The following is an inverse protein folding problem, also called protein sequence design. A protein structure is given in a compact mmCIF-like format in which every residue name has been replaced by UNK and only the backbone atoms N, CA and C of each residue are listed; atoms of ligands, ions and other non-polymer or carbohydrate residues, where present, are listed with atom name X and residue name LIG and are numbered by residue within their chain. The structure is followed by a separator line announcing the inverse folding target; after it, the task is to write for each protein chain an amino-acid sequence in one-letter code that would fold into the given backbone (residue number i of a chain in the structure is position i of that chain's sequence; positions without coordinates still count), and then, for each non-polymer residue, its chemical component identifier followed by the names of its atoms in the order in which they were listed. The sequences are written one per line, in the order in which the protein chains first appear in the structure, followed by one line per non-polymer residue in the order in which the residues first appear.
data_IF_682399393532
#
_entry.id   IF_682399393532
#
_cell.length_a   1.000
_cell.length_b   1.000
_cell.length_c   1.000
_cell.angle_alpha   90.00
_cell.angle_beta   90.00
_cell.angle_gamma   90.00
#
_symmetry.space_group_name_H-M   'P 1'
#
loop_
_entity.id
_entity.type
_entity.pdbx_description
1 polymer ?
#
# COMPACT_ATOMS: atom_id res chain seq x y z
N UNK A 1 -25.94 -36.76 -48.52
CA UNK A 1 -27.04 -36.26 -47.30
C UNK A 1 -27.08 -36.88 -46.07
N UNK A 2 -26.49 -36.47 -45.05
CA UNK A 2 -26.18 -37.42 -43.39
C UNK A 2 -26.95 -35.97 -42.84
N UNK A 3 -27.24 -36.48 -41.93
CA UNK A 3 -28.15 -35.98 -41.00
C UNK A 3 -27.21 -35.54 -39.50
N UNK A 4 -27.60 -33.61 -39.36
CA UNK A 4 -26.80 -33.15 -38.31
C UNK A 4 -27.70 -33.37 -37.22
N UNK A 5 -27.24 -34.49 -36.48
CA UNK A 5 -27.91 -34.55 -34.92
C UNK A 5 -27.81 -33.15 -33.88
N UNK A 6 -28.74 -32.61 -33.70
CA UNK A 6 -28.63 -31.32 -32.90
C UNK A 6 -28.73 -31.90 -31.54
N UNK A 7 -27.34 -31.36 -30.86
CA UNK A 7 -26.77 -32.10 -29.84
C UNK A 7 -27.73 -30.28 -28.76
N UNK A 8 -28.78 -31.70 -28.63
CA UNK A 8 -29.78 -30.15 -27.42
C UNK A 8 -29.33 -31.15 -26.40
N UNK A 9 -28.15 -30.54 -25.95
CA UNK A 9 -27.65 -30.19 -24.36
C UNK A 9 -29.00 -30.17 -23.72
N UNK A 10 -29.78 -30.59 -22.79
CA UNK A 10 -30.45 -30.28 -21.72
C UNK A 10 -30.12 -29.61 -21.06
N UNK A 11 -30.18 -28.08 -21.32
CA UNK A 11 -29.67 -27.16 -20.17
C UNK A 11 -30.43 -27.04 -18.91
N UNK A 12 -29.76 -27.82 -18.08
CA UNK A 12 -30.53 -28.11 -17.02
C UNK A 12 -30.76 -26.86 -15.83
N UNK A 13 -31.89 -26.38 -15.97
CA UNK A 13 -32.60 -25.01 -15.19
C UNK A 13 -32.23 -24.60 -13.99
N UNK A 14 -32.14 -25.60 -13.48
CA UNK A 14 -31.25 -25.73 -12.05
C UNK A 14 -29.99 -26.03 -11.62
N UNK A 15 -29.24 -26.13 -13.15
CA UNK A 15 -27.38 -25.40 -13.17
C UNK A 15 -27.50 -24.63 -12.18
N UNK A 16 -26.53 -24.90 -10.52
CA UNK A 16 -26.35 -23.70 -10.46
C UNK A 16 -25.04 -22.82 -11.32
N UNK A 17 -25.42 -21.30 -11.06
CA UNK A 17 -24.22 -20.98 -12.10
C UNK A 17 -22.91 -21.06 -11.99
N UNK A 18 -22.22 -21.75 -12.89
CA UNK A 18 -20.88 -22.10 -12.49
C UNK A 18 -20.07 -20.60 -12.32
N UNK A 19 -19.72 -19.80 -11.19
CA UNK A 19 -19.47 -18.86 -10.75
C UNK A 19 -17.74 -19.45 -11.12
N UNK A 20 -17.12 -19.32 -12.67
CA UNK A 20 -15.56 -19.56 -12.51
C UNK A 20 -15.21 -18.45 -12.18
N UNK A 21 -14.73 -18.41 -10.32
CA UNK A 21 -14.00 -17.80 -10.00
C UNK A 21 -12.44 -17.85 -10.52
N UNK A 22 -12.16 -17.13 -11.84
CA UNK A 22 -10.81 -17.10 -12.10
C UNK A 22 -10.04 -15.90 -11.49
N UNK A 23 -9.25 -16.64 -10.12
CA UNK A 23 -8.31 -15.76 -9.26
C UNK A 23 -7.16 -15.20 -10.45
N UNK A 24 -7.67 -14.14 -10.82
CA UNK A 24 -6.56 -13.13 -11.63
C UNK A 24 -5.09 -13.14 -11.22
N UNK A 25 -4.23 -13.97 -11.81
CA UNK A 25 -2.94 -14.29 -11.19
C UNK A 25 -2.07 -12.89 -11.89
N UNK A 26 -1.49 -12.01 -10.80
CA UNK A 26 -0.74 -11.16 -11.01
C UNK A 26 0.44 -10.78 -11.75
N UNK A 27 0.73 -10.36 -12.52
CA UNK A 27 2.23 -10.19 -13.10
C UNK A 27 2.99 -9.85 -12.31
N UNK A 28 4.44 -9.28 -12.48
CA UNK A 28 5.43 -8.73 -11.56
C UNK A 28 5.22 -7.18 -11.98
N UNK A 29 4.59 -6.20 -11.61
CA UNK A 29 4.63 -4.80 -11.26
C UNK A 29 3.01 -4.18 -12.07
N UNK A 30 2.45 -4.90 -12.42
CA UNK A 30 0.47 -4.90 -12.98
C UNK A 30 0.13 -4.32 -11.96
N UNK A 31 -0.67 -3.55 -11.85
CA UNK A 31 -1.99 -2.16 -10.79
C UNK A 31 -3.01 -2.22 -12.31
N UNK A 32 -3.94 -2.00 -10.91
CA UNK A 32 -5.39 -2.02 -11.36
C UNK A 32 -5.94 -0.48 -10.67
N UNK A 33 -6.19 0.57 -11.06
CA UNK A 33 -6.83 1.76 -10.46
C UNK A 33 -8.92 0.83 -10.35
N UNK A 34 -8.94 0.72 -9.00
CA UNK A 34 -10.96 0.86 -8.61
C UNK A 34 -10.92 1.32 -7.49
N UNK A 35 -12.33 2.17 -7.77
CA UNK A 35 -12.53 2.74 -6.41
C UNK A 35 -12.03 3.68 -5.85
N UNK A 36 -11.40 4.04 -6.68
CA UNK A 36 -9.76 5.29 -6.17
C UNK A 36 -8.95 4.98 -5.49
N UNK A 37 -8.24 3.49 -5.70
CA UNK A 37 -7.29 2.70 -4.79
C UNK A 37 -6.80 1.97 -6.08
N UNK A 38 -5.41 1.78 -6.10
CA UNK A 38 -4.63 0.67 -6.65
C UNK A 38 -4.81 -0.63 -6.12
N UNK A 39 -4.86 -1.41 -7.20
CA UNK A 39 -4.80 -2.93 -6.71
C UNK A 39 -4.06 -3.85 -7.40
N UNK A 40 -3.08 -4.44 -6.80
CA UNK A 40 -2.00 -5.29 -7.47
C UNK A 40 -1.62 -5.90 -6.44
N UNK A 41 -0.44 -6.69 -7.23
CA UNK A 41 0.10 -8.48 -6.57
C UNK A 41 1.29 -7.57 -5.46
N UNK A 42 1.95 -8.75 -5.26
CA UNK A 42 3.15 -8.34 -4.42
C UNK A 42 4.21 -7.29 -4.83
N UNK A 43 4.33 -7.37 -5.65
CA UNK A 43 5.42 -6.08 -6.50
C UNK A 43 4.33 -5.42 -7.48
N UNK A 44 4.33 -3.59 -7.25
CA UNK A 44 3.57 -3.32 -8.51
C UNK A 44 4.19 -1.76 -8.78
N UNK A 45 4.70 -1.75 -9.64
CA UNK A 45 5.38 -0.76 -10.66
C UNK A 45 4.39 0.62 -11.12
N UNK A 46 4.16 1.67 -10.57
CA UNK A 46 3.31 2.74 -10.78
C UNK A 46 4.38 3.61 -11.88
N UNK A 47 3.28 4.40 -12.86
CA UNK A 47 3.65 4.87 -13.82
C UNK A 47 4.67 6.11 -13.56
N UNK A 48 5.06 6.39 -14.56
CA UNK A 48 6.35 7.70 -13.75
C UNK A 48 5.35 9.02 -13.81
N UNK A 49 4.14 9.14 -12.92
CA UNK A 49 3.49 10.01 -12.69
C UNK A 49 3.67 10.33 -11.53
N UNK A 50 3.82 11.67 -10.54
CA UNK A 50 3.96 12.01 -9.39
C UNK A 50 2.88 11.85 -8.37
N UNK A 51 2.89 10.86 -7.43
CA UNK A 51 1.92 9.82 -6.77
C UNK A 51 1.00 10.89 -5.99
N UNK A 52 1.25 12.40 -5.72
CA UNK A 52 0.26 13.01 -4.92
C UNK A 52 -0.17 14.13 -5.91
N UNK A 53 0.47 14.34 -6.91
CA UNK A 53 -0.03 15.60 -8.02
C UNK A 53 -0.57 15.09 -9.55
N UNK A 54 -0.01 14.25 -9.65
CA UNK A 54 -0.28 13.37 -10.69
C UNK A 54 0.76 13.98 -12.02
N UNK A 55 1.34 14.60 -11.49
CA UNK A 55 2.35 15.20 -12.78
C UNK A 55 3.64 14.51 -13.71
N UNK A 56 3.31 14.28 -14.94
CA UNK A 56 4.60 13.55 -15.78
C UNK A 56 5.77 14.13 -15.00
N UNK A 57 6.51 13.08 -14.70
CA UNK A 57 7.90 12.70 -14.12
C UNK A 57 8.37 11.87 -14.98
N UNK A 58 9.28 12.81 -16.40
CA UNK A 58 9.88 11.84 -17.32
C UNK A 58 11.07 10.65 -16.76
N UNK A 59 11.21 9.67 -17.58
CA UNK A 59 12.31 8.83 -17.36
C UNK A 59 13.63 9.71 -16.99
N UNK A 60 14.21 10.41 -17.86
CA UNK A 60 14.89 11.28 -17.88
C UNK A 60 14.98 12.89 -17.13
N UNK A 61 14.19 12.91 -16.62
CA UNK A 61 13.70 14.09 -15.50
C UNK A 61 14.84 14.03 -14.38
N UNK A 62 16.49 14.23 -14.02
CA UNK A 62 16.90 14.41 -13.02
C UNK A 62 16.27 14.72 -11.77
N UNK A 63 15.22 15.80 -12.05
CA UNK A 63 14.63 16.02 -10.49
C UNK A 63 13.45 14.81 -9.99
N UNK A 64 13.30 13.92 -10.45
CA UNK A 64 12.25 12.76 -10.19
C UNK A 64 13.26 12.14 -9.42
N UNK A 65 12.52 11.59 -8.50
CA UNK A 65 13.06 10.64 -7.35
C UNK A 65 12.01 9.42 -7.30
N UNK A 66 12.35 8.36 -7.73
CA UNK A 66 11.91 6.99 -7.71
C UNK A 66 11.85 6.20 -6.60
N UNK A 67 11.34 6.25 -5.31
CA UNK A 67 11.06 5.61 -4.43
C UNK A 67 10.35 4.02 -4.59
N UNK A 68 11.45 2.74 -4.27
CA UNK A 68 10.85 1.97 -4.08
C UNK A 68 10.59 1.22 -2.07
N UNK A 69 9.03 1.44 -1.97
CA UNK A 69 9.04 1.40 -0.62
C UNK A 69 8.16 0.02 -0.47
N UNK A 70 8.99 -0.91 0.37
CA UNK A 70 8.11 -2.11 1.13
C UNK A 70 7.00 -1.91 2.43
N UNK A 71 6.13 -1.90 1.81
CA UNK A 71 4.35 -1.80 3.12
C UNK A 71 4.37 -3.62 3.57
N UNK A 72 4.57 -3.37 4.93
CA UNK A 72 3.84 -4.65 5.49
C UNK A 72 2.21 -4.67 5.64
N UNK A 73 1.84 -5.41 5.89
CA UNK A 73 0.39 -5.49 5.77
C UNK A 73 0.24 -5.77 6.97
N UNK A 74 -0.75 -5.52 7.86
CA UNK A 74 -0.80 -6.13 9.38
C UNK A 74 -2.21 -6.23 9.62
N UNK A 75 -2.66 -7.19 9.81
CA UNK A 75 -4.22 -7.25 10.28
C UNK A 75 -4.62 -6.30 11.33
N UNK A 76 -5.96 -6.28 11.93
CA UNK A 76 -5.75 -5.12 13.02
C UNK A 76 -5.87 -6.71 14.51
N UNK A 77 -6.48 -7.82 13.79
CA UNK A 77 -6.42 -8.31 15.28
C UNK A 77 -4.99 -9.18 15.65
N UNK A 78 -4.28 -8.79 14.99
CA UNK A 78 -3.06 -8.66 15.19
C UNK A 78 -2.42 -7.41 16.64
N UNK A 79 -3.07 -6.48 15.98
CA UNK A 79 -3.07 -5.06 17.08
C UNK A 79 -3.38 -5.95 18.74
N UNK A 80 -4.95 -6.25 18.60
CA UNK A 80 -5.07 -6.66 20.34
C UNK A 80 -4.03 -8.08 20.69
N UNK A 81 -3.52 -8.97 19.74
CA UNK A 81 -2.83 -9.87 20.34
C UNK A 81 -1.73 -9.21 21.31
N UNK A 82 -1.13 -7.92 20.12
CA UNK A 82 -0.10 -7.35 20.78
C UNK A 82 -0.24 -6.76 22.65
N UNK A 83 -1.31 -6.85 22.85
CA UNK A 83 -1.57 -5.90 24.11
C UNK A 83 -1.98 -7.23 25.01
N UNK A 84 -2.45 -8.54 24.87
CA UNK A 84 -2.83 -9.62 25.50
C UNK A 84 -0.88 -10.09 25.83
N UNK A 85 -0.38 -10.52 24.08
CA UNK A 85 0.90 -10.64 25.02
C UNK A 85 2.14 -10.30 23.66
N UNK A 86 2.82 -9.52 24.08
CA UNK A 86 3.71 -8.68 23.28
C UNK A 86 5.16 -9.26 22.56
N UNK A 87 5.61 -10.45 23.01
CA UNK A 87 6.72 -11.16 22.59
C UNK A 87 5.75 -12.34 21.89
N UNK A 88 4.61 -13.18 21.96
CA UNK A 88 4.36 -13.74 20.93
C UNK A 88 3.54 -13.28 19.64
N UNK A 89 3.03 -11.96 20.04
CA UNK A 89 2.87 -10.87 18.76
C UNK A 89 4.09 -11.08 18.11
N UNK A 90 5.47 -10.49 18.39
CA UNK A 90 6.35 -10.34 17.43
C UNK A 90 6.76 -11.15 16.71
N UNK A 91 6.70 -12.80 17.40
CA UNK A 91 6.96 -13.76 16.52
C UNK A 91 6.27 -14.14 15.74
N UNK A 92 4.81 -14.18 15.58
CA UNK A 92 3.88 -14.22 14.75
C UNK A 92 3.84 -13.25 13.74
N UNK A 93 4.40 -12.05 13.87
CA UNK A 93 4.06 -10.88 13.07
C UNK A 93 5.22 -11.27 12.12
N UNK A 94 6.45 -11.73 12.81
CA UNK A 94 7.78 -11.91 11.51
C UNK A 94 7.02 -13.19 10.87
N UNK A 95 6.48 -13.87 10.81
CA UNK A 95 6.44 -14.73 9.87
C UNK A 95 5.09 -15.31 8.99
N UNK A 96 4.08 -14.02 9.65
CA UNK A 96 2.71 -14.02 8.87
C UNK A 96 2.68 -12.67 8.03
N UNK A 97 3.83 -11.90 8.48
CA UNK A 97 3.10 -10.30 7.35
C UNK A 97 3.52 -10.56 5.82
N UNK A 98 2.77 -9.88 5.25
CA UNK A 98 2.82 -10.03 3.98
C UNK A 98 3.43 -8.62 3.41
N UNK A 99 4.39 -8.59 2.69
CA UNK A 99 5.17 -7.68 2.30
C UNK A 99 4.80 -7.20 0.94
N UNK A 100 4.11 -5.57 0.76
CA UNK A 100 3.70 -5.50 -0.72
C UNK A 100 5.27 -4.20 -1.57
N UNK A 101 5.81 -4.63 -2.41
CA UNK A 101 7.06 -3.77 -2.61
C UNK A 101 6.06 -2.86 -4.15
N UNK A 102 6.59 -1.35 -3.77
CA UNK A 102 5.44 -0.35 -4.53
C UNK A 102 6.82 0.30 -4.45
N UNK A 103 6.57 0.43 -6.16
CA UNK A 103 7.88 1.22 -7.04
C UNK A 103 7.10 2.65 -7.56
N UNK A 104 7.14 3.98 -6.87
CA UNK A 104 6.29 5.27 -7.24
C UNK A 104 7.45 6.26 -7.74
N UNK A 105 6.88 7.26 -8.17
CA UNK A 105 7.74 8.72 -8.45
C UNK A 105 6.86 9.50 -7.68
N UNK A 106 7.85 10.60 -6.90
CA UNK A 106 7.66 11.94 -6.73
C UNK A 106 7.97 13.03 -7.43
N UNK A 107 7.62 14.07 -7.57
CA UNK A 107 8.27 15.57 -8.15
C UNK A 107 9.01 16.19 -7.11
N UNK A 108 9.82 17.32 -7.52
CA UNK A 108 10.68 17.68 -6.54
C UNK A 108 10.07 18.89 -5.88
N UNK A 109 8.54 19.10 -5.85
CA UNK A 109 8.23 20.20 -5.23
C UNK A 109 7.32 19.77 -4.04
N UNK A 110 6.25 17.85 -4.84
CA UNK A 110 6.13 17.26 -3.31
C UNK A 110 7.04 17.03 -2.27
N UNK A 111 7.95 16.41 -3.18
CA UNK A 111 9.48 16.18 -2.51
C UNK A 111 10.05 17.19 -1.21
N UNK A 112 9.98 18.25 -2.05
CA UNK A 112 10.25 19.35 -0.85
C UNK A 112 9.40 19.96 0.27
N UNK A 113 7.94 19.85 -0.29
CA UNK A 113 6.63 19.63 0.64
C UNK A 113 7.19 18.91 1.51
N UNK A 114 7.33 17.06 1.65
CA UNK A 114 7.49 16.60 2.63
C UNK A 114 8.67 16.32 3.13
N UNK A 115 10.21 16.44 2.34
CA UNK A 115 10.89 17.31 3.86
C UNK A 115 10.71 18.38 4.71
N UNK A 116 9.99 19.49 4.25
CA UNK A 116 9.58 20.05 4.79
C UNK A 116 9.14 20.13 6.58
N UNK A 117 8.08 19.28 5.82
CA UNK A 117 7.30 18.77 7.31
C UNK A 117 7.59 18.07 7.54
N UNK A 118 8.39 16.82 7.31
CA UNK A 118 9.26 16.18 8.19
C UNK A 118 10.85 17.02 8.92
N UNK A 119 10.87 17.88 8.40
CA UNK A 119 12.06 18.93 9.43
C UNK A 119 11.27 19.49 10.35
N UNK A 120 9.77 20.50 9.79
CA UNK A 120 9.63 20.80 11.32
C UNK A 120 8.68 20.04 12.43
N UNK A 121 8.37 18.45 12.02
CA UNK A 121 7.85 17.67 13.29
C UNK A 121 8.97 17.10 13.76
N UNK A 122 10.32 17.01 13.48
CA UNK A 122 11.65 16.53 14.03
C UNK A 122 12.05 17.56 14.91
N UNK A 123 12.36 18.97 14.40
CA UNK A 123 11.99 20.18 15.36
C UNK A 123 11.67 20.33 16.71
N UNK A 124 10.10 20.33 16.36
CA UNK A 124 9.15 20.83 17.25
C UNK A 124 9.30 19.34 18.29
N UNK A 125 9.65 18.04 17.36
CA UNK A 125 9.65 17.07 18.83
C UNK A 125 10.90 17.51 19.47
N UNK A 126 11.79 17.80 19.29
CA UNK A 126 13.33 17.86 19.51
C UNK A 126 12.94 18.88 20.53
N UNK A 127 12.74 20.37 20.31
CA UNK A 127 12.10 21.12 21.20
C UNK A 127 11.48 20.94 22.70
N UNK A 128 10.12 20.30 22.17
CA UNK A 128 9.19 19.30 23.20
C UNK A 128 10.06 18.48 24.03
N UNK A 129 10.87 17.08 23.48
CA UNK A 129 11.92 16.82 24.36
C UNK A 129 12.35 17.83 25.11
N UNK A 130 12.84 18.21 24.59
CA UNK A 130 14.38 18.86 25.07
C UNK A 130 13.42 19.61 26.43
N UNK A 131 12.48 20.93 26.52
CA UNK A 131 11.61 21.35 27.63
C UNK A 131 11.31 20.29 28.61
N UNK A 132 11.03 18.92 28.21
CA UNK A 132 10.64 17.88 28.81
C UNK A 132 12.15 17.38 29.81
N UNK A 133 13.14 16.96 29.56
CA UNK A 133 14.70 16.92 30.42
C UNK A 133 14.65 18.68 31.26
N UNK A 134 14.84 19.51 30.50
CA UNK A 134 14.70 20.43 31.32
C UNK A 134 13.75 20.66 32.93
N UNK A 135 12.95 20.46 32.22
CA UNK A 135 11.98 20.37 33.89
C UNK A 135 11.71 19.26 34.51
N UNK A 136 12.01 17.89 33.97
CA UNK A 136 12.73 16.93 35.00
C UNK A 136 13.73 17.26 35.78
N UNK A 137 14.73 18.36 35.61
CA UNK A 137 16.47 18.11 36.02
C UNK A 137 15.96 19.17 37.07
N UNK A 138 14.91 20.29 36.78
CA UNK A 138 14.65 21.59 38.07
C UNK A 138 13.88 21.31 38.81
N UNK A 139 12.89 20.16 39.25
CA UNK A 139 11.57 19.51 40.52
C UNK A 139 11.55 18.32 40.40
N UNK A 140 12.25 17.97 41.76
CA UNK A 140 12.41 16.59 42.31
C UNK A 140 10.61 16.60 42.61
N UNK A 141 9.75 17.28 43.17
CA UNK A 141 8.31 17.01 43.68
C UNK A 141 7.15 16.36 42.56
N UNK A 142 7.20 17.31 41.23
CA UNK A 142 6.47 17.12 40.68
C UNK A 142 6.64 16.15 39.18
N UNK A 143 7.96 15.49 39.76
CA UNK A 143 8.75 14.61 38.70
C UNK A 143 7.81 13.62 38.32
N UNK A 144 6.98 13.06 38.78
CA UNK A 144 5.64 11.76 38.17
C UNK A 144 5.23 12.41 37.13
N UNK A 145 4.42 13.34 37.19
CA UNK A 145 2.85 13.87 36.79
C UNK A 145 3.67 14.65 35.50
N UNK A 146 5.50 15.19 35.55
CA UNK A 146 5.61 15.53 34.38
C UNK A 146 6.31 14.64 33.47
N UNK A 147 7.37 13.45 34.49
CA UNK A 147 7.67 12.95 33.10
C UNK A 147 6.28 11.68 32.49
N UNK A 148 5.39 11.07 32.94
CA UNK A 148 3.98 11.01 32.18
C UNK A 148 3.37 11.80 31.09
N UNK A 149 3.33 13.20 31.17
CA UNK A 149 3.15 13.98 30.12
C UNK A 149 3.88 14.49 28.86
N UNK A 150 4.64 13.90 29.52
CA UNK A 150 6.12 14.38 28.42
C UNK A 150 6.40 13.04 27.68
N UNK A 151 6.20 12.28 28.20
CA UNK A 151 6.36 10.47 27.59
C UNK A 151 5.15 10.20 26.89
N UNK A 152 3.96 10.70 27.41
CA UNK A 152 2.66 10.86 26.16
C UNK A 152 2.77 11.64 25.05
N UNK A 153 3.22 12.91 25.64
CA UNK A 153 3.42 13.62 24.20
C UNK A 153 4.54 13.14 23.12
N UNK A 154 5.35 12.65 23.30
CA UNK A 154 6.32 12.17 22.55
C UNK A 154 5.96 10.62 21.81
N UNK A 155 5.48 9.86 22.59
CA UNK A 155 4.47 8.61 22.29
C UNK A 155 3.40 8.93 20.94
N UNK A 156 2.78 10.16 21.63
CA UNK A 156 1.80 10.75 20.23
C UNK A 156 2.70 11.47 19.50
N UNK A 157 3.71 11.93 19.31
CA UNK A 157 4.18 12.51 18.36
C UNK A 157 4.68 11.39 17.31
N UNK A 158 5.27 9.93 18.25
CA UNK A 158 6.03 9.26 17.75
C UNK A 158 4.46 8.22 16.90
N UNK A 159 4.10 8.05 17.42
CA UNK A 159 2.48 7.62 16.94
C UNK A 159 2.23 8.64 15.71
N UNK A 160 1.90 10.08 15.59
CA UNK A 160 1.50 10.56 14.54
C UNK A 160 2.66 10.88 13.49
N UNK A 161 3.74 10.52 13.45
CA UNK A 161 5.31 10.76 12.54
C UNK A 161 4.98 8.88 12.12
N UNK A 162 4.67 7.86 12.70
CA UNK A 162 4.60 6.74 12.17
C UNK A 162 3.17 6.67 11.10
N UNK A 163 2.41 7.56 11.67
CA UNK A 163 0.58 7.36 11.22
C UNK A 163 0.72 8.24 9.44
N UNK A 164 2.27 9.04 9.30
CA UNK A 164 2.31 9.90 8.16
C UNK A 164 3.77 9.42 7.22
N UNK A 165 4.18 7.58 7.59
CA UNK A 165 4.82 7.23 6.83
C UNK A 165 4.62 6.81 5.37
N UNK A 166 4.63 7.74 4.51
CA UNK A 166 4.70 7.82 2.84
C UNK A 166 3.22 8.00 2.57
N UNK A 167 2.79 7.97 1.06
CA UNK A 167 1.86 8.79 0.06
C UNK A 167 0.94 7.52 0.21
N UNK A 168 1.65 6.45 0.14
CA UNK A 168 0.64 5.40 -0.04
C UNK A 168 0.86 4.37 1.38
N UNK A 169 -0.73 3.74 1.46
CA UNK A 169 -0.99 2.99 2.85
C UNK A 169 -1.85 1.66 2.48
N UNK A 170 -1.40 0.71 2.75
CA UNK A 170 -2.05 -0.81 2.53
C UNK A 170 -3.21 -0.67 3.04
N UNK A 171 -4.36 -0.49 2.28
CA UNK A 171 -5.42 -0.37 3.13
C UNK A 171 -6.33 -1.78 3.77
N UNK A 172 -5.87 -2.73 2.55
CA UNK A 172 -6.50 -4.05 2.47
C UNK A 172 -5.76 -4.90 1.87
N UNK A 173 -5.89 -6.52 2.45
CA UNK A 173 -5.23 -7.62 1.41
C UNK A 173 -6.47 -8.55 1.14
N UNK A 174 -6.20 -9.54 -0.16
CA UNK A 174 -6.84 -10.15 0.63
C UNK A 174 -7.08 -11.20 -1.66
N UNK A 175 -7.27 -12.01 -1.11
CA UNK A 175 -6.59 -13.25 -2.48
C UNK A 175 -5.53 -12.83 -3.26
N UNK A 176 -3.86 -12.29 -2.17
CA UNK A 176 -2.46 -12.15 -2.68
C UNK A 176 -2.65 -10.91 -3.33
N UNK A 177 -3.49 -9.86 -3.23
CA UNK A 177 -4.22 -8.55 -3.21
C UNK A 177 -3.92 -7.42 -2.74
N UNK A 178 -3.05 -6.78 -2.82
CA UNK A 178 -3.26 -5.42 -1.99
C UNK A 178 -3.82 -4.67 -2.65
N UNK A 179 -4.55 -3.85 -1.73
CA UNK A 179 -5.29 -2.68 -1.98
C UNK A 179 -4.92 -1.19 -1.39
N UNK A 180 -4.07 -0.32 -2.23
CA UNK A 180 -3.41 1.14 -1.68
C UNK A 180 -4.30 2.18 -1.66
N UNK A 181 -4.45 3.07 -0.96
CA UNK A 181 -4.96 4.39 -0.72
C UNK A 181 -3.50 5.25 -0.30
N UNK A 182 -4.55 6.07 -0.66
CA UNK A 182 -3.39 7.95 -0.37
C UNK A 182 -2.44 8.30 -1.94
N UNK A 183 -2.66 7.63 -2.65
CA UNK A 183 -2.96 8.51 -4.06
C UNK A 183 -3.93 9.77 -4.80
N UNK A 184 -3.37 10.74 -4.83
CA UNK A 184 -3.87 12.08 -5.19
C UNK A 184 -4.79 11.81 -6.28
N UNK A 185 -5.96 12.20 -6.53
CA UNK A 185 -6.93 11.63 -7.39
C UNK A 185 -6.44 12.00 -8.79
N UNK A 186 -5.70 13.12 -8.86
CA UNK A 186 -5.07 13.59 -10.55
C UNK A 186 -4.16 12.28 -10.95
N UNK A 187 -3.37 11.81 -10.18
CA UNK A 187 -2.69 10.95 -10.20
C UNK A 187 -3.52 9.22 -11.01
N UNK A 188 -4.44 9.57 -9.70
CA UNK A 188 -5.40 8.10 -9.85
C UNK A 188 -6.52 7.86 -11.73
N UNK A 189 -6.51 9.39 -11.87
CA UNK A 189 -7.09 9.70 -13.16
C UNK A 189 -6.59 9.47 -13.87
N UNK A 190 -5.44 9.71 -14.28
CA UNK A 190 -4.09 9.19 -15.08
C UNK A 190 -3.59 7.91 -15.27
N UNK A 191 -3.32 7.30 -14.30
CA UNK A 191 -2.97 6.09 -13.99
C UNK A 191 -3.99 5.04 -14.98
N UNK A 192 -5.15 5.32 -14.69
CA UNK A 192 -6.29 4.84 -14.89
C UNK A 192 -6.44 4.66 -16.59
N UNK A 193 -5.88 6.05 -17.00
CA UNK A 193 -5.54 5.97 -18.73
C UNK A 193 -4.28 5.61 -19.36
N UNK A 194 -3.44 5.65 -18.62
CA UNK A 194 -2.62 4.59 -18.69
C UNK A 194 -2.87 2.85 -18.85
N UNK A 195 -3.24 2.46 -18.03
CA UNK A 195 -3.22 1.19 -17.93
C UNK A 195 -4.37 0.87 -19.02
N UNK A 196 -5.32 1.78 -19.46
CA UNK A 196 -6.60 1.53 -20.88
C UNK A 196 -5.49 1.20 -22.14
N UNK A 197 -3.98 2.20 -22.05
CA UNK A 197 -3.65 2.26 -23.10
C UNK A 197 -2.03 1.30 -23.23
N UNK A 198 -1.81 0.44 -22.49
CA UNK A 198 -1.61 -1.01 -22.10
C UNK A 198 -2.08 -2.11 -22.79
N UNK A 199 -1.80 -1.98 -24.47
CA UNK A 199 -2.80 -3.37 -24.81
C UNK A 199 -2.83 -4.59 -24.43
N UNK A 200 -3.56 -5.04 -23.62
CA UNK A 200 -3.71 -6.29 -22.64
C UNK A 200 -2.93 -7.26 -23.56
N UNK A 201 -1.83 -7.84 -23.14
CA UNK A 201 -1.15 -8.91 -23.79
C UNK A 201 -2.21 -10.21 -23.13
N UNK A 202 -2.97 -10.17 -24.19
CA UNK A 202 -3.85 -12.02 -23.63
C UNK A 202 -2.16 -12.72 -24.33
N UNK A 203 -1.78 -13.04 -23.66
CA UNK A 203 -0.42 -13.82 -24.34
C UNK A 203 -2.01 -15.04 -24.59
N UNK A 204 -1.98 -15.40 -25.77
CA UNK A 204 -2.67 -16.69 -25.86
C UNK A 204 -1.77 -17.40 -25.88
N UNK A 205 -2.16 -18.40 -24.73
CA UNK A 205 -1.53 -19.81 -24.70
C UNK A 205 -2.37 -20.51 -25.91
N UNK A 206 -0.87 -20.74 -26.57
CA UNK A 206 -1.23 -21.84 -27.54
C UNK A 206 -1.05 -22.99 -27.33
N UNK A 207 -2.29 -23.61 -26.82
CA UNK A 207 -2.47 -24.65 -26.57
C UNK A 207 -1.74 -25.72 -26.91
N UNK A 208 -0.62 -25.87 -26.54
CA UNK A 208 1.08 -27.00 -27.12
C UNK A 208 -0.18 -27.72 -27.39
N UNK A 209 -0.41 -28.43 -28.64
CA UNK A 209 -0.98 -29.48 -29.22
C UNK A 209 -0.84 -31.09 -29.22
N UNK A 210 -0.55 -31.02 -28.13
CA UNK A 210 -0.04 -32.84 -27.98
C UNK A 210 -1.31 -33.47 -28.01
N UNK A 211 -0.97 -34.04 -29.20
CA UNK A 211 -1.92 -34.63 -29.72
C UNK A 211 -0.99 -36.33 -29.05
N UNK A 212 -1.76 -36.95 -27.76
CA UNK A 212 -1.80 -37.97 -28.01
C UNK A 212 -1.93 -39.42 -28.43
#
# INVERSE_FOLDING_TARGET
MLANDENSASTNPFASPQTTVTARRWKTGEFLVSNGRIVGGQEIWLPFLCIKCGENVGVDDASAVRESETKPWVHPLWIALAIANFIAFIIVAIFITKKCSVTYSICRDCQAKRRKLWWFLGTTSGTLAGIGVCMVLLQTELLFPLLLFFTAGFMAVLWFATWFHGPLKVYWYSNETFQLSGAGEAFLRRAEMVEAEEPAYTAVLAEDGRKL
#
